data_IF_428857816686
#
_entry.id   IF_428857816686
#
_cell.length_a   1.000
_cell.length_b   1.000
_cell.length_c   1.000
_cell.angle_alpha   90.00
_cell.angle_beta   90.00
_cell.angle_gamma   90.00
#
_symmetry.space_group_name_H-M   'P 1'
#
loop_
_entity.id
_entity.type
_entity.pdbx_description
1 polymer ?
#
# COMPACT_ATOMS: atom_id res chain seq x y z
N UNK A 1 -37.33 27.63 -0.19
CA UNK A 1 -35.74 27.41 -0.12
C UNK A 1 -34.97 27.50 0.79
N UNK A 2 -34.39 26.38 1.62
CA UNK A 2 -33.48 26.59 2.43
C UNK A 2 -32.11 27.11 1.69
N UNK A 3 -30.65 27.62 2.54
CA UNK A 3 -29.77 27.75 2.23
C UNK A 3 -28.70 26.35 1.97
N UNK A 4 -27.87 25.95 1.26
CA UNK A 4 -26.96 24.96 1.10
C UNK A 4 -25.80 25.72 2.17
N UNK A 5 -25.61 24.54 3.28
CA UNK A 5 -23.99 24.46 3.90
C UNK A 5 -22.84 24.10 3.11
N UNK A 6 -22.14 24.92 2.96
CA UNK A 6 -20.63 24.40 2.57
C UNK A 6 -20.26 23.53 3.45
N UNK A 7 -20.45 21.76 2.63
CA UNK A 7 -19.61 20.57 2.93
C UNK A 7 -18.19 21.07 3.59
N UNK A 8 -18.16 21.10 5.03
CA UNK A 8 -16.90 20.62 5.46
C UNK A 8 -15.83 20.52 4.89
N UNK A 9 -14.82 20.73 4.47
CA UNK A 9 -13.95 20.41 3.37
C UNK A 9 -12.23 19.60 4.10
N UNK A 10 -12.92 19.24 5.61
CA UNK A 10 -11.97 18.48 6.45
C UNK A 10 -12.16 16.78 6.49
N UNK A 11 -12.94 16.30 5.80
CA UNK A 11 -12.92 14.96 5.25
C UNK A 11 -12.05 14.70 3.96
N UNK A 12 -11.65 15.29 2.81
CA UNK A 12 -10.54 14.70 1.74
C UNK A 12 -9.42 14.18 2.27
N UNK A 13 -9.59 12.38 2.07
CA UNK A 13 -8.06 12.08 2.68
C UNK A 13 -6.97 12.84 2.20
N UNK A 14 -5.54 13.55 3.03
CA UNK A 14 -4.65 13.75 2.57
C UNK A 14 -4.05 13.36 1.59
N UNK A 15 -3.68 14.26 0.69
CA UNK A 15 -2.57 13.73 -0.28
C UNK A 15 -1.41 12.91 0.20
N UNK A 16 -1.00 11.37 -0.88
CA UNK A 16 -0.61 10.23 -0.05
C UNK A 16 0.99 11.29 0.07
N UNK A 17 1.29 11.32 1.34
CA UNK A 17 2.71 11.60 1.54
C UNK A 17 4.05 11.31 0.12
N UNK A 18 4.54 12.11 -0.50
CA UNK A 18 5.91 11.59 -1.35
C UNK A 18 6.56 10.79 -0.77
N UNK A 19 7.34 9.92 -1.40
CA UNK A 19 8.41 9.10 -0.82
C UNK A 19 9.24 9.37 -0.12
N UNK A 20 9.95 10.69 0.08
CA UNK A 20 10.34 11.43 1.03
C UNK A 20 9.99 11.69 2.27
N UNK A 21 8.49 11.29 2.66
CA UNK A 21 8.19 11.76 4.25
C UNK A 21 8.43 9.86 5.01
N UNK A 22 9.04 9.03 4.08
CA UNK A 22 8.48 7.66 4.65
C UNK A 22 10.52 7.00 4.91
N UNK A 23 10.11 6.33 5.84
CA UNK A 23 11.75 5.59 6.31
C UNK A 23 12.76 5.20 4.98
N UNK A 24 14.03 5.79 4.71
CA UNK A 24 14.46 5.64 3.32
C UNK A 24 14.64 4.40 2.83
N UNK A 25 14.63 3.26 3.75
CA UNK A 25 14.21 1.65 2.99
C UNK A 25 12.94 1.58 2.33
N UNK A 26 11.93 2.14 2.76
CA UNK A 26 10.21 1.81 2.42
C UNK A 26 10.34 3.40 1.17
N UNK A 27 11.09 3.89 1.38
CA UNK A 27 10.78 4.96 0.04
C UNK A 27 12.04 4.75 -0.96
N UNK A 28 12.62 3.50 -1.05
CA UNK A 28 13.50 2.30 -2.08
C UNK A 28 12.22 1.82 -2.42
N UNK A 29 11.60 0.68 -1.80
CA UNK A 29 10.58 -0.11 -2.17
C UNK A 29 9.51 0.61 -3.35
N UNK A 30 8.73 1.77 -2.56
CA UNK A 30 8.05 2.45 -3.63
C UNK A 30 9.13 2.72 -4.82
N UNK A 31 10.15 3.13 -4.95
CA UNK A 31 10.64 3.68 -6.26
C UNK A 31 11.05 2.50 -7.08
N UNK A 32 11.11 1.37 -6.85
CA UNK A 32 11.41 0.33 -7.50
C UNK A 32 9.99 -0.61 -8.11
N UNK A 33 8.54 -0.24 -7.34
CA UNK A 33 7.51 -0.51 -7.75
C UNK A 33 7.31 -0.03 -9.13
N UNK A 34 6.78 -1.72 -9.83
CA UNK A 34 6.66 -0.87 -11.12
C UNK A 34 5.68 -0.13 -11.80
N UNK A 35 5.69 0.69 -12.72
CA UNK A 35 4.88 1.51 -13.04
C UNK A 35 3.23 1.39 -13.41
N UNK A 36 2.62 2.26 -13.14
CA UNK A 36 0.99 1.42 -13.75
C UNK A 36 0.95 0.90 -14.64
N UNK A 37 1.63 1.85 -15.83
CA UNK A 37 1.70 1.05 -17.04
C UNK A 37 2.09 -0.49 -17.88
N UNK A 38 3.52 -0.45 -17.04
CA UNK A 38 3.91 -2.10 -17.05
C UNK A 38 2.84 -2.89 -16.35
N UNK A 39 2.20 -2.56 -15.24
CA UNK A 39 0.94 -3.51 -14.32
C UNK A 39 0.06 -4.11 -15.34
N UNK A 40 -0.97 -2.68 -15.95
CA UNK A 40 -1.83 -2.87 -16.88
C UNK A 40 -1.55 -3.75 -18.26
N UNK A 41 -0.14 -3.58 -18.58
CA UNK A 41 0.39 -4.59 -19.74
C UNK A 41 0.34 -5.82 -18.84
N UNK A 42 1.17 -6.17 -18.26
CA UNK A 42 1.07 -7.23 -17.18
C UNK A 42 0.01 -7.80 -17.44
N UNK A 43 -0.80 -7.28 -16.83
CA UNK A 43 -2.39 -7.93 -16.39
C UNK A 43 -3.09 -8.11 -18.03
N UNK A 44 -2.70 -7.94 -18.65
CA UNK A 44 -3.37 -8.11 -19.77
C UNK A 44 -2.91 -9.30 -20.74
N UNK A 45 -1.51 -9.50 -19.89
CA UNK A 45 -0.79 -10.38 -20.40
C UNK A 45 -0.84 -12.05 -20.03
N UNK A 46 -1.02 -11.47 -18.56
CA UNK A 46 -1.61 -12.05 -17.72
C UNK A 46 -3.33 -13.05 -17.57
N UNK A 47 -3.68 -12.44 -18.53
CA UNK A 47 -5.19 -12.77 -18.79
C UNK A 47 -6.12 -12.34 -17.52
N UNK A 48 -5.50 -11.46 -16.68
CA UNK A 48 -6.09 -10.67 -15.74
C UNK A 48 -6.99 -9.17 -15.49
N UNK A 49 -7.77 -8.90 -15.06
CA UNK A 49 -8.77 -7.97 -14.77
C UNK A 49 -7.31 -6.73 -14.44
N UNK A 50 -7.73 -5.47 -15.33
CA UNK A 50 -6.47 -4.22 -14.59
C UNK A 50 -6.93 -4.25 -13.47
N UNK A 51 -5.58 -3.85 -12.94
CA UNK A 51 -5.68 -3.54 -11.25
C UNK A 51 -6.18 -2.23 -11.18
N UNK A 52 -6.75 -2.34 -9.87
CA UNK A 52 -7.72 -1.34 -9.22
C UNK A 52 -6.15 0.06 -9.31
N UNK A 53 -6.32 1.25 -9.10
CA UNK A 53 -5.48 2.76 -9.17
C UNK A 53 -4.88 2.59 -7.57
N UNK A 54 -3.76 2.90 -7.85
CA UNK A 54 -2.96 2.58 -6.20
C UNK A 54 -3.41 3.46 -5.38
N UNK A 55 -3.90 4.43 -5.59
CA UNK A 55 -5.04 5.14 -4.36
C UNK A 55 -5.96 4.00 -3.68
N UNK A 56 -6.72 3.37 -4.43
CA UNK A 56 -7.62 2.10 -4.12
C UNK A 56 -6.66 0.91 -3.44
N UNK A 57 -5.54 0.44 -4.00
CA UNK A 57 -5.07 -0.77 -3.42
C UNK A 57 -4.73 -0.19 -1.63
N UNK A 58 -3.95 1.08 -1.95
CA UNK A 58 -3.41 1.73 -0.42
C UNK A 58 -4.55 2.15 0.59
N UNK A 59 -5.86 2.71 -0.25
CA UNK A 59 -7.03 2.33 0.50
C UNK A 59 -7.23 1.26 1.36
N UNK A 60 -7.53 -0.02 0.46
CA UNK A 60 -7.71 -1.52 1.07
C UNK A 60 -6.65 -1.69 2.06
N UNK A 61 -5.55 -1.42 1.63
CA UNK A 61 -4.51 -1.52 2.71
C UNK A 61 -4.32 -1.54 3.92
N UNK A 62 -4.62 0.04 3.65
CA UNK A 62 -4.82 0.81 5.32
C UNK A 62 -6.23 0.28 5.89
N UNK A 63 -7.41 -0.06 5.36
CA UNK A 63 -8.42 -0.15 5.95
C UNK A 63 -8.14 -1.97 6.81
N UNK A 64 -7.61 -2.72 5.61
CA UNK A 64 -7.43 -4.29 6.49
C UNK A 64 -6.81 -4.05 7.94
N UNK A 65 -5.51 -2.99 7.52
CA UNK A 65 -4.03 -2.92 8.69
C UNK A 65 -5.36 -2.61 10.02
N UNK A 66 -6.40 -1.68 9.54
CA UNK A 66 -6.79 -1.01 11.69
C UNK A 66 -7.67 -2.38 11.23
N UNK A 67 -8.09 -3.19 10.84
CA UNK A 67 -9.67 -4.29 11.33
C UNK A 67 -8.82 -5.26 11.94
N UNK A 68 -6.98 -5.23 11.77
CA UNK A 68 -6.10 -6.50 12.50
C UNK A 68 -6.16 -5.90 13.57
N UNK A 69 -5.86 -4.46 14.12
CA UNK A 69 -5.59 -3.83 15.13
C UNK A 69 -6.76 -3.32 15.88
N UNK A 70 -7.88 -3.68 16.57
CA UNK A 70 -9.11 -3.75 17.60
C UNK A 70 -8.56 -3.07 19.01
N UNK A 71 -7.38 -3.40 19.27
CA UNK A 71 -6.93 -2.67 20.70
C UNK A 71 -5.46 -1.89 20.76
N UNK A 72 -5.33 -0.45 20.97
CA UNK A 72 -3.59 -0.55 20.98
C UNK A 72 -3.81 -0.76 22.63
N UNK A 73 -1.96 -0.92 22.67
CA UNK A 73 -1.59 -0.82 23.94
C UNK A 73 -1.23 0.55 24.78
N UNK A 74 -1.58 0.88 25.40
CA UNK A 74 -1.60 2.02 26.42
C UNK A 74 0.26 2.71 25.92
N UNK A 75 0.95 1.71 25.98
CA UNK A 75 2.48 2.32 26.12
C UNK A 75 3.05 3.13 24.70
N UNK A 76 3.97 3.63 24.29
CA UNK A 76 4.07 3.88 22.93
C UNK A 76 5.17 2.86 22.55
N UNK A 77 6.08 2.03 23.83
CA UNK A 77 6.57 1.13 23.39
C UNK A 77 6.24 -0.42 22.29
N UNK A 78 5.06 -1.15 23.64
CA UNK A 78 4.19 -1.95 23.12
C UNK A 78 3.44 -1.89 21.70
N UNK A 79 2.84 -0.05 21.67
CA UNK A 79 2.05 -0.21 20.40
C UNK A 79 3.15 -0.06 19.62
N UNK A 80 4.55 0.13 19.78
CA UNK A 80 5.55 0.62 18.47
C UNK A 80 5.93 -0.94 18.10
N UNK A 81 5.79 -1.97 19.09
CA UNK A 81 6.27 -3.19 19.04
C UNK A 81 5.03 -4.03 17.85
N UNK A 82 4.09 -4.27 18.57
CA UNK A 82 2.87 -4.62 18.02
C UNK A 82 2.70 -4.12 16.83
N UNK A 83 2.43 -3.05 16.46
CA UNK A 83 2.38 -2.52 14.84
C UNK A 83 3.45 -2.95 14.20
N UNK A 84 4.80 -2.77 14.40
CA UNK A 84 5.90 -3.57 13.62
C UNK A 84 5.66 -4.88 13.22
N UNK A 85 5.44 -5.59 14.34
CA UNK A 85 4.94 -7.45 14.32
C UNK A 85 3.66 -7.25 12.93
N UNK A 86 3.06 -6.65 13.61
CA UNK A 86 1.96 -6.66 12.40
C UNK A 86 1.76 -6.16 10.91
N UNK A 87 2.96 -4.93 11.10
CA UNK A 87 3.56 -4.57 9.65
C UNK A 87 4.83 -5.12 8.96
N UNK A 88 5.55 -6.16 9.30
CA UNK A 88 6.73 -6.76 8.50
C UNK A 88 6.57 -7.49 7.84
N UNK A 89 5.15 -8.76 8.23
CA UNK A 89 4.76 -9.73 6.72
C UNK A 89 4.52 -8.84 5.42
N UNK A 90 3.64 -7.90 5.36
CA UNK A 90 3.73 -7.14 4.53
C UNK A 90 4.92 -6.56 3.74
N UNK A 91 5.50 -5.94 4.71
CA UNK A 91 6.85 -5.65 4.22
C UNK A 91 7.36 -6.45 3.15
N UNK A 92 7.88 -7.36 4.11
CA UNK A 92 8.39 -8.68 3.71
C UNK A 92 7.70 -9.05 2.66
N UNK A 93 6.25 -9.47 2.37
CA UNK A 93 5.86 -9.24 0.86
C UNK A 93 6.50 -8.68 -0.71
N UNK A 94 6.06 -7.38 0.33
CA UNK A 94 6.42 -6.52 -1.25
C UNK A 94 7.80 -6.45 -1.13
N UNK A 95 8.81 -7.01 -0.45
CA UNK A 95 10.07 -7.26 -0.64
C UNK A 95 10.43 -8.39 -1.88
N UNK A 96 9.69 -9.52 -1.32
CA UNK A 96 10.18 -10.57 -2.27
C UNK A 96 9.67 -10.36 -3.55
N UNK A 97 7.70 -10.06 -3.64
CA UNK A 97 7.65 -9.74 -4.81
C UNK A 97 8.54 -8.89 -5.80
N UNK A 98 8.91 -7.59 -5.17
CA UNK A 98 9.65 -6.87 -6.22
C UNK A 98 11.44 -7.74 -6.41
N UNK A 99 12.16 -8.09 -5.67
CA UNK A 99 13.07 -9.12 -5.48
C UNK A 99 12.81 -10.07 -6.53
N UNK A 100 11.66 -11.05 -7.20
CA UNK A 100 11.41 -11.90 -8.00
C UNK A 100 10.78 -11.61 -8.89
N UNK A 101 10.66 -10.24 -8.88
CA UNK A 101 9.49 -9.44 -10.66
C UNK A 101 10.33 -9.77 -11.73
N UNK A 102 9.65 -10.23 -12.58
CA UNK A 102 10.49 -11.07 -14.49
C UNK A 102 10.32 -9.22 -14.81
N UNK A 103 11.37 -8.87 -15.63
CA UNK A 103 11.25 -7.73 -16.17
C UNK A 103 10.18 -8.07 -17.24
N UNK A 104 9.35 -7.02 -17.88
CA UNK A 104 8.29 -7.19 -18.62
C UNK A 104 9.08 -7.20 -20.20
N UNK A 105 8.17 -8.23 -20.74
CA UNK A 105 8.51 -8.28 -21.98
C UNK A 105 7.25 -8.95 -22.46
N UNK A 106 7.21 -8.80 -24.14
CA UNK A 106 5.76 -8.96 -24.93
C UNK A 106 5.45 -10.70 -25.32
N UNK A 107 6.71 -11.54 -24.88
CA UNK A 107 6.54 -12.98 -24.76
C UNK A 107 7.02 -13.70 -23.72
N UNK A 108 6.68 -13.26 -22.68
CA UNK A 108 6.48 -13.96 -21.22
C UNK A 108 5.30 -14.92 -20.83
N UNK A 109 5.83 -15.39 -20.00
CA UNK A 109 4.61 -16.38 -19.63
C UNK A 109 3.72 -15.76 -18.97
N UNK A 110 2.59 -16.10 -18.92
CA UNK A 110 1.03 -15.34 -18.26
C UNK A 110 1.11 -15.68 -16.25
N UNK A 111 2.20 -16.62 -16.23
CA UNK A 111 2.42 -16.62 -14.92
C UNK A 111 3.36 -15.84 -14.80
N UNK A 112 4.19 -15.42 -15.37
CA UNK A 112 5.42 -14.17 -14.94
C UNK A 112 5.11 -12.78 -15.04
N UNK A 113 4.16 -12.83 -16.33
CA UNK A 113 3.06 -11.33 -16.06
C UNK A 113 2.38 -11.08 -14.92
N UNK A 114 1.78 -12.23 -14.71
CA UNK A 114 1.15 -12.03 -13.13
C UNK A 114 1.85 -11.66 -11.84
N UNK A 115 3.35 -12.18 -11.61
CA UNK A 115 3.90 -11.77 -10.96
C UNK A 115 4.61 -9.96 -10.59
N UNK A 116 4.09 -9.40 -11.86
CA UNK A 116 4.53 -7.83 -11.90
C UNK A 116 3.32 -7.45 -11.33
N UNK A 117 2.01 -8.35 -11.71
CA UNK A 117 0.90 -7.15 -11.15
C UNK A 117 0.63 -7.74 -9.36
N UNK A 118 1.12 -8.64 -9.41
CA UNK A 118 1.76 -8.95 -7.41
C UNK A 118 2.27 -7.90 -7.17
N UNK A 119 3.72 -7.99 -7.17
CA UNK A 119 4.21 -6.93 -7.09
C UNK A 119 3.67 -5.63 -6.67
N UNK A 120 3.43 -5.16 -7.99
CA UNK A 120 2.80 -3.64 -7.80
C UNK A 120 1.75 -3.74 -6.84
N UNK A 121 0.47 -4.71 -6.95
CA UNK A 121 -0.58 -4.71 -5.76
C UNK A 121 0.16 -4.95 -3.98
N UNK A 122 1.02 -5.32 -4.34
CA UNK A 122 1.92 -5.58 -2.66
C UNK A 122 2.57 -4.52 -2.21
N UNK A 123 3.00 -3.33 -3.42
CA UNK A 123 3.63 -2.82 -2.71
C UNK A 123 2.67 -1.45 -2.19
N UNK A 124 1.53 -1.24 -2.96
CA UNK A 124 0.95 -0.18 -2.93
C UNK A 124 -0.03 -0.86 -1.60
N UNK A 125 -0.37 -2.11 -1.57
CA UNK A 125 -1.29 -2.43 0.22
C UNK A 125 -0.19 -1.98 1.20
N UNK A 126 1.26 -2.57 1.00
CA UNK A 126 1.83 -2.32 2.22
C UNK A 126 2.18 -0.91 2.41
N UNK A 127 1.79 0.13 1.32
CA UNK A 127 1.99 1.55 1.22
C UNK A 127 0.86 1.92 2.43
N UNK A 128 -0.74 1.18 2.15
CA UNK A 128 -1.86 2.01 2.77
C UNK A 128 -1.73 1.17 4.58
N UNK A 129 -0.84 0.10 4.76
CA UNK A 129 -0.96 -0.63 6.25
C UNK A 129 -0.01 0.24 6.69
N UNK A 130 1.01 0.59 5.95
CA UNK A 130 1.96 1.80 6.71
C UNK A 130 1.98 2.91 7.34
N UNK A 131 0.86 3.74 6.48
CA UNK A 131 -0.14 4.92 6.57
C UNK A 131 -0.62 4.46 7.95
N UNK A 132 -1.48 3.66 7.98
CA UNK A 132 -2.28 3.28 8.99
C UNK A 132 -1.64 2.81 10.55
N UNK A 133 -0.79 2.10 10.55
CA UNK A 133 0.47 2.06 11.19
C UNK A 133 1.01 3.43 12.28
N UNK A 134 1.36 4.00 11.18
CA UNK A 134 1.87 5.80 11.09
C UNK A 134 0.70 6.34 12.17
N UNK A 135 -0.88 6.36 12.40
CA UNK A 135 -1.98 6.77 12.43
C UNK A 135 -1.77 6.25 13.75
N UNK A 136 -1.69 4.85 13.74
CA UNK A 136 -2.43 4.20 15.26
C UNK A 136 -1.39 4.33 16.09
N UNK A 137 0.36 4.39 15.56
CA UNK A 137 1.22 5.07 16.68
C UNK A 137 1.20 6.45 17.18
N UNK A 138 0.85 6.72 16.79
CA UNK A 138 0.11 8.67 16.96
C UNK A 138 -0.85 8.88 17.31
N UNK A 139 -1.72 8.05 17.55
CA UNK A 139 -2.91 7.91 18.27
C UNK A 139 -3.01 8.47 19.75
N UNK A 140 -3.83 9.01 20.17
CA UNK A 140 -3.99 9.38 21.69
C UNK A 140 -4.20 8.20 22.25
N UNK A 141 -3.45 7.97 23.28
CA UNK A 141 -3.60 6.44 24.41
C UNK A 141 -4.80 6.73 25.12
#
# INVERSE_FOLDING_TARGET
MRPFSPLSLSGLPRPYRTAEAYHPAFARLLRACPPRTHALQAARLALLPPPEQEDSIARNGHALFLKLMPRLPATHRERGAMLEEAFRPLLLTATDSLETMPTLTLDMEPAAAQRIVEAYVAVHWARGAQAAAMSLYNAPA
#
